data_IF_940303347025
#
_entry.id   IF_940303347025
#
_cell.length_a   1.000
_cell.length_b   1.000
_cell.length_c   1.000
_cell.angle_alpha   90.00
_cell.angle_beta   90.00
_cell.angle_gamma   90.00
#
_symmetry.space_group_name_H-M   'P 1'
#
loop_
_entity.id
_entity.type
_entity.pdbx_description
1 polymer ?
#
# COMPACT_ATOMS: atom_id res chain seq x y z
N UNK A 1 8.39 -15.46 46.61
CA UNK A 1 7.46 -15.21 46.09
C UNK A 1 7.62 -15.47 44.20
N UNK A 2 7.91 -16.58 43.75
CA UNK A 2 7.88 -16.58 42.61
C UNK A 2 6.94 -16.48 41.86
N UNK A 3 6.90 -15.36 40.75
CA UNK A 3 6.12 -14.70 40.35
C UNK A 3 5.11 -15.08 39.33
N UNK A 4 3.52 -15.05 39.73
CA UNK A 4 2.21 -16.08 39.32
C UNK A 4 2.72 -15.58 37.40
N UNK A 5 2.87 -17.33 36.88
CA UNK A 5 3.06 -17.91 35.65
C UNK A 5 1.82 -16.81 34.92
N UNK A 6 2.12 -16.34 33.82
CA UNK A 6 1.25 -15.24 33.08
C UNK A 6 0.95 -16.71 31.89
N UNK A 7 0.59 -17.74 32.30
CA UNK A 7 -0.30 -18.53 31.50
C UNK A 7 -1.07 -17.58 30.37
N UNK A 8 -0.37 -16.84 29.50
CA UNK A 8 -1.45 -16.76 27.89
C UNK A 8 -1.51 -18.24 27.25
N UNK A 9 -2.59 -18.58 27.53
CA UNK A 9 -3.52 -19.44 26.41
C UNK A 9 -3.04 -18.94 25.15
N UNK A 10 -2.71 -20.28 24.10
CA UNK A 10 -2.57 -20.17 22.94
C UNK A 10 -3.32 -19.10 22.08
N UNK A 11 -4.98 -19.66 22.50
CA UNK A 11 -5.91 -18.63 21.99
C UNK A 11 -5.77 -17.20 21.92
N UNK A 12 -5.20 -16.82 23.24
CA UNK A 12 -4.90 -15.24 23.49
C UNK A 12 -4.08 -14.95 22.54
N UNK A 13 -3.02 -15.67 22.37
CA UNK A 13 -1.74 -15.14 21.73
C UNK A 13 -2.18 -15.32 20.41
N UNK A 14 -2.67 -16.39 19.88
CA UNK A 14 -3.43 -16.29 18.35
C UNK A 14 -4.40 -15.25 18.06
N UNK A 15 -5.13 -14.96 19.26
CA UNK A 15 -6.31 -13.58 19.11
C UNK A 15 -5.75 -12.18 19.34
N UNK A 16 -4.58 -12.30 19.93
CA UNK A 16 -3.65 -10.53 19.93
C UNK A 16 -3.16 -10.70 18.28
N UNK A 17 -2.61 -12.01 17.95
CA UNK A 17 -1.95 -11.71 16.34
C UNK A 17 -2.99 -11.93 15.42
N UNK A 18 -3.90 -12.17 15.47
CA UNK A 18 -4.90 -11.74 14.75
C UNK A 18 -5.70 -10.72 14.77
N UNK A 19 -5.82 -10.06 16.26
CA UNK A 19 -6.09 -8.42 15.99
C UNK A 19 -5.28 -7.74 15.87
N UNK A 20 -4.01 -7.40 16.12
CA UNK A 20 -2.84 -6.74 15.54
C UNK A 20 -2.49 -6.70 13.88
N UNK A 21 -2.77 -8.54 13.89
CA UNK A 21 -2.72 -8.60 12.31
C UNK A 21 -3.28 -9.57 11.50
N UNK A 22 -4.71 -9.04 11.59
CA UNK A 22 -5.83 -9.27 10.53
C UNK A 22 -5.30 -8.11 9.18
N UNK A 23 -3.94 -8.42 8.93
CA UNK A 23 -3.22 -7.77 8.07
C UNK A 23 -4.15 -7.99 6.60
N UNK A 24 -4.66 -7.96 6.54
CA UNK A 24 -5.09 -7.76 4.88
C UNK A 24 -5.01 -6.52 4.64
N UNK A 25 -4.93 -5.59 5.13
CA UNK A 25 -4.84 -4.27 4.63
C UNK A 25 -3.14 -4.02 4.70
N UNK A 26 -2.92 -4.06 5.76
CA UNK A 26 -0.92 -3.76 5.55
C UNK A 26 -0.66 -4.63 4.57
N UNK A 27 -0.61 -5.78 4.29
CA UNK A 27 -0.09 -6.56 3.16
C UNK A 27 -0.66 -6.35 1.81
N UNK A 28 -1.66 -5.77 1.82
CA UNK A 28 -2.54 -5.08 0.51
C UNK A 28 -1.61 -3.84 0.30
N UNK A 29 -1.48 -2.89 1.53
CA UNK A 29 -1.04 -1.48 1.51
C UNK A 29 0.08 -1.78 0.89
N UNK A 30 1.17 -2.63 1.30
CA UNK A 30 2.58 -3.03 0.69
C UNK A 30 2.29 -3.43 -0.43
N UNK A 31 1.65 -4.30 -0.78
CA UNK A 31 1.57 -4.96 -2.13
C UNK A 31 1.18 -3.37 -2.99
N UNK A 32 -0.02 -2.60 -3.34
CA UNK A 32 -0.35 -1.61 -3.49
C UNK A 32 0.77 -0.41 -3.79
N UNK A 33 1.77 -0.78 -2.51
CA UNK A 33 2.74 0.88 -3.05
C UNK A 33 3.91 -0.18 -3.56
N UNK A 34 4.16 -1.58 -3.38
CA UNK A 34 4.59 -2.35 -4.61
C UNK A 34 4.93 -1.41 -6.39
N UNK A 35 3.06 -1.81 -6.69
CA UNK A 35 2.58 -1.54 -7.70
C UNK A 35 2.98 -0.10 -8.22
N UNK A 36 2.46 0.61 -7.15
CA UNK A 36 2.70 2.71 -7.28
C UNK A 36 4.26 2.38 -7.91
N UNK A 37 5.29 2.51 -6.86
CA UNK A 37 6.84 2.33 -7.56
C UNK A 37 7.14 2.14 -8.52
N UNK A 38 6.40 0.56 -9.03
CA UNK A 38 6.69 0.26 -10.31
C UNK A 38 5.86 0.46 -11.91
N UNK A 39 4.62 1.45 -11.14
CA UNK A 39 3.81 1.91 -12.49
C UNK A 39 4.89 2.85 -13.50
N UNK A 40 4.92 2.24 -14.55
CA UNK A 40 5.51 3.56 -15.45
C UNK A 40 4.59 3.83 -16.75
N UNK A 41 4.55 4.88 -17.22
CA UNK A 41 3.66 5.64 -18.63
C UNK A 41 4.84 5.26 -19.87
N UNK A 42 4.31 4.44 -20.35
CA UNK A 42 5.14 3.93 -21.56
C UNK A 42 5.43 4.52 -22.68
N UNK A 43 4.32 5.46 -23.51
CA UNK A 43 4.27 6.39 -24.44
C UNK A 43 3.49 7.56 -23.68
N UNK A 44 3.08 8.81 -25.05
CA UNK A 44 2.22 9.62 -24.78
C UNK A 44 0.65 9.11 -24.81
N UNK A 45 0.91 7.75 -25.51
CA UNK A 45 -0.69 7.42 -26.08
C UNK A 45 -1.00 6.16 -24.48
N UNK A 46 -0.46 5.95 -23.95
CA UNK A 46 -0.58 4.98 -22.67
C UNK A 46 -1.22 6.25 -21.29
N UNK A 47 -0.86 7.65 -21.44
CA UNK A 47 -1.06 8.50 -20.39
C UNK A 47 -2.62 8.28 -19.52
N UNK A 48 -3.55 7.93 -20.17
CA UNK A 48 -4.90 7.77 -19.78
C UNK A 48 -5.22 6.37 -18.76
N UNK A 49 -4.26 5.67 -19.67
CA UNK A 49 -4.37 4.05 -18.49
C UNK A 49 -3.35 4.30 -17.53
N UNK A 50 -1.80 4.70 -17.77
CA UNK A 50 -0.96 4.96 -16.86
C UNK A 50 -2.04 6.09 -15.26
N UNK A 51 -2.22 7.25 -15.62
CA UNK A 51 -3.46 7.79 -15.46
C UNK A 51 -4.64 7.23 -14.40
N UNK A 52 -5.37 6.36 -14.86
CA UNK A 52 -6.44 5.91 -14.34
C UNK A 52 -5.68 4.16 -13.42
N UNK A 53 -4.47 3.96 -13.89
CA UNK A 53 -3.86 2.74 -12.46
C UNK A 53 -3.72 3.43 -11.29
N UNK A 54 -2.78 4.26 -11.68
CA UNK A 54 -2.38 5.45 -10.58
C UNK A 54 -3.45 5.51 -9.76
N UNK A 55 -4.39 6.32 -10.45
CA UNK A 55 -5.79 6.73 -9.74
C UNK A 55 -6.52 5.71 -8.79
N UNK A 56 -6.88 4.01 -9.06
CA UNK A 56 -7.28 2.96 -9.05
C UNK A 56 -6.69 2.72 -7.59
N UNK A 57 -5.27 2.95 -7.88
CA UNK A 57 -4.43 2.13 -6.55
C UNK A 57 -4.49 2.56 -6.05
N UNK A 58 -4.07 4.53 -5.53
CA UNK A 58 -4.53 5.66 -4.48
C UNK A 58 -5.84 5.14 -3.75
N UNK A 59 -6.76 4.84 -4.24
CA UNK A 59 -8.02 4.53 -4.23
C UNK A 59 -8.26 3.69 -3.06
N UNK A 60 -7.82 2.34 -3.68
CA UNK A 60 -7.37 0.90 -2.82
C UNK A 60 -6.56 1.20 -1.63
N UNK A 61 -5.70 2.43 -1.98
CA UNK A 61 -4.75 2.61 -0.78
C UNK A 61 -5.59 3.02 0.15
N UNK A 62 -6.31 4.42 0.00
CA UNK A 62 -7.29 5.32 0.75
C UNK A 62 -8.02 4.41 1.88
N UNK A 63 -8.63 3.47 0.90
CA UNK A 63 -9.68 2.56 1.22
C UNK A 63 -9.25 1.37 2.59
N UNK A 64 -8.16 0.96 2.48
CA UNK A 64 -7.35 0.38 3.21
C UNK A 64 -6.78 1.06 4.89
N UNK A 65 -7.14 2.16 4.72
CA UNK A 65 -6.95 3.16 5.78
C UNK A 65 -5.36 3.46 5.95
N UNK A 66 -4.36 3.39 4.73
CA UNK A 66 -3.17 3.36 4.74
C UNK A 66 -3.14 5.28 4.91
N UNK A 67 -2.06 6.09 5.24
CA UNK A 67 -1.70 7.04 5.31
C UNK A 67 -1.03 7.79 4.24
N UNK A 68 -1.99 8.27 3.29
CA UNK A 68 -1.21 8.48 1.64
C UNK A 68 -2.29 9.76 1.65
N UNK A 69 -1.29 10.58 0.95
CA UNK A 69 -1.28 12.17 0.93
C UNK A 69 -1.51 12.11 -0.62
N UNK A 70 -1.94 13.64 -1.10
CA UNK A 70 -1.69 13.97 -2.30
C UNK A 70 -0.34 14.42 -2.33
N UNK A 71 0.52 14.65 -1.58
CA UNK A 71 2.13 14.83 -1.84
C UNK A 71 2.78 13.61 -2.26
N UNK A 72 2.53 12.35 -1.94
CA UNK A 72 3.19 10.86 -1.91
C UNK A 72 2.14 10.57 -3.22
N UNK A 73 0.91 10.92 -3.69
CA UNK A 73 0.15 10.49 -4.87
C UNK A 73 1.23 11.43 -6.09
N UNK A 74 1.12 12.90 -5.90
CA UNK A 74 1.94 13.56 -7.08
C UNK A 74 3.48 13.14 -7.06
N UNK A 75 4.11 12.92 -6.13
CA UNK A 75 5.63 11.84 -6.35
C UNK A 75 5.80 10.73 -7.22
N UNK A 76 4.79 10.00 -6.50
CA UNK A 76 4.57 8.28 -7.48
C UNK A 76 4.09 8.45 -8.80
N UNK A 77 3.11 9.76 -9.18
CA UNK A 77 3.01 9.99 -10.34
C UNK A 77 4.01 10.72 -11.35
N UNK A 78 5.15 11.63 -10.69
CA UNK A 78 6.09 11.83 -11.39
C UNK A 78 6.90 11.21 -11.86
N UNK A 79 7.44 10.22 -10.84
CA UNK A 79 8.37 9.42 -10.52
C UNK A 79 8.20 8.41 -11.53
N UNK A 80 6.66 8.04 -12.39
CA UNK A 80 6.26 7.42 -13.41
C UNK A 80 6.00 7.41 -14.78
N UNK A 81 6.34 8.89 -14.84
CA UNK A 81 6.78 9.65 -15.99
C UNK A 81 7.42 9.13 -17.18
N UNK A 82 7.56 9.37 -18.09
CA UNK A 82 9.02 9.24 -19.58
C UNK A 82 9.98 10.16 -19.17
N UNK A 83 11.16 9.70 -19.09
CA UNK A 83 12.40 10.56 -19.07
C UNK A 83 12.62 11.56 -19.56
N UNK A 84 12.32 11.12 -21.27
CA UNK A 84 12.30 11.94 -22.13
C UNK A 84 10.98 12.67 -22.76
N UNK A 85 10.61 13.51 -22.74
CA UNK A 85 9.16 13.89 -23.53
C UNK A 85 9.03 13.03 -25.09
N UNK A 86 8.48 12.18 -25.43
CA UNK A 86 8.04 11.58 -26.19
C UNK A 86 6.42 12.03 -26.91
N UNK A 87 6.71 13.43 -27.27
CA UNK A 87 5.03 14.01 -27.79
C UNK A 87 4.48 14.09 -29.05
#
# INVERSE_FOLDING_TARGET
LISRSHTVSARKAWDTLQEHYNRNDISSQYQIHQQLQVLRMKDSADASNFVGQHAALRERLIDSGAPYGDADAIFNLLMGLPTTPIW
#
